data_IF_706533386389
#
_entry.id   IF_706533386389
#
_cell.length_a   1.000
_cell.length_b   1.000
_cell.length_c   1.000
_cell.angle_alpha   90.00
_cell.angle_beta   90.00
_cell.angle_gamma   90.00
#
_symmetry.space_group_name_H-M   'P 1'
#
loop_
_entity.id
_entity.type
_entity.pdbx_description
1 polymer ?
#
# COMPACT_ATOMS: atom_id res chain seq x y z
N UNK A 1 5.73 12.39 -13.34
CA UNK A 1 5.21 11.24 -12.73
C UNK A 1 6.22 10.33 -12.28
N UNK A 2 5.84 9.30 -11.14
CA UNK A 2 6.13 8.13 -10.78
C UNK A 2 5.62 7.31 -10.94
N UNK A 3 6.42 5.91 -10.81
CA UNK A 3 6.32 4.86 -10.80
C UNK A 3 5.76 4.04 -9.79
N UNK A 4 5.02 3.40 -9.25
CA UNK A 4 4.85 2.84 -8.15
C UNK A 4 4.78 1.55 -8.55
N UNK A 5 5.64 0.38 -8.84
CA UNK A 5 5.27 -0.91 -8.63
C UNK A 5 5.76 -1.92 -7.58
N UNK A 6 3.89 -2.61 -7.47
CA UNK A 6 4.04 -3.24 -6.40
C UNK A 6 4.33 -4.60 -6.39
N UNK A 7 5.11 -5.35 -5.68
CA UNK A 7 5.35 -6.51 -6.30
C UNK A 7 5.49 -7.75 -5.15
N UNK A 8 4.55 -8.61 -5.25
CA UNK A 8 4.34 -9.40 -3.54
C UNK A 8 4.73 -11.17 -4.17
N UNK A 9 6.27 -11.00 -3.05
CA UNK A 9 7.08 -11.89 -3.31
C UNK A 9 6.51 -12.96 -2.68
N UNK A 10 5.72 -12.78 -1.72
CA UNK A 10 4.82 -14.01 -0.66
C UNK A 10 4.39 -15.06 -1.40
N UNK A 11 4.37 -16.34 -0.46
CA UNK A 11 3.77 -17.72 -1.15
C UNK A 11 2.09 -17.69 -1.03
N UNK A 12 1.39 -16.14 -0.62
CA UNK A 12 -0.17 -16.38 -0.20
C UNK A 12 -0.44 -14.87 -0.67
N UNK A 13 -1.44 -14.55 -1.07
CA UNK A 13 -2.69 -13.84 -1.34
C UNK A 13 -2.41 -12.35 -0.68
N UNK A 14 -2.11 -11.01 -1.15
CA UNK A 14 -1.99 -9.96 -0.26
C UNK A 14 -2.37 -9.14 -0.47
N UNK A 15 -3.10 -8.39 -0.12
CA UNK A 15 -4.14 -7.25 -0.27
C UNK A 15 -3.79 -5.75 0.04
N UNK A 16 -3.22 -5.26 -0.88
CA UNK A 16 -2.17 -4.07 -0.50
C UNK A 16 -3.58 -3.15 -0.30
N UNK A 17 -3.13 -2.30 0.87
CA UNK A 17 -3.92 -1.16 1.32
C UNK A 17 -3.41 0.26 0.80
N UNK A 18 -3.73 1.64 0.29
CA UNK A 18 -3.30 2.74 -0.02
C UNK A 18 -4.03 4.17 0.69
N UNK A 19 -3.09 4.58 1.03
CA UNK A 19 -3.97 5.76 1.87
C UNK A 19 -2.96 7.00 1.75
N UNK A 20 -4.00 8.04 0.46
CA UNK A 20 -2.81 8.94 0.20
C UNK A 20 -2.77 10.02 1.80
N UNK A 21 -1.87 10.97 1.30
CA UNK A 21 -1.98 12.12 2.50
C UNK A 21 -2.82 13.28 2.17
N UNK A 22 -3.35 14.37 3.16
CA UNK A 22 -4.07 15.55 3.22
C UNK A 22 -4.01 15.69 1.82
N UNK A 23 -4.96 16.01 1.12
CA UNK A 23 -5.47 16.84 -0.11
C UNK A 23 -4.80 16.10 -1.53
N UNK A 24 -4.17 14.58 -1.44
CA UNK A 24 -3.43 13.73 -2.46
C UNK A 24 -4.89 12.90 -2.98
N UNK A 25 -4.77 12.66 -4.19
CA UNK A 25 -5.75 11.59 -4.90
C UNK A 25 -6.00 9.99 -4.16
N UNK A 26 -6.77 9.62 -4.21
CA UNK A 26 -6.72 8.21 -3.89
C UNK A 26 -6.47 7.28 -5.11
N UNK A 27 -5.65 6.37 -4.71
CA UNK A 27 -5.08 5.60 -6.18
C UNK A 27 -5.99 3.91 -5.85
N UNK A 28 -6.19 3.76 -6.94
CA UNK A 28 -6.36 2.26 -6.99
C UNK A 28 -7.97 1.92 -6.00
N UNK A 29 -8.81 3.13 -5.91
CA UNK A 29 -10.00 2.91 -4.74
C UNK A 29 -8.90 2.55 -3.44
N UNK A 30 -7.86 2.74 -2.59
CA UNK A 30 -7.24 2.60 -1.91
C UNK A 30 -6.71 1.09 -1.50
N UNK A 31 -6.90 0.41 -2.52
CA UNK A 31 -6.30 -1.14 -2.19
C UNK A 31 -7.13 -1.82 -3.37
N UNK A 32 -6.47 -2.97 -3.26
CA UNK A 32 -7.07 -4.32 -4.12
C UNK A 32 -6.06 -5.12 -3.90
N UNK A 33 -6.63 -6.26 -4.47
CA UNK A 33 -5.94 -8.01 -4.50
C UNK A 33 -4.74 -7.93 -5.00
N UNK A 34 -3.50 -8.60 -4.68
CA UNK A 34 -2.44 -9.09 -4.93
C UNK A 34 -2.01 -10.70 -5.18
N UNK A 35 -1.93 -11.39 -6.10
CA UNK A 35 -2.17 -12.77 -5.91
C UNK A 35 -0.51 -13.31 -5.79
N UNK A 36 0.11 -14.06 -5.20
CA UNK A 36 1.73 -14.15 -5.21
C UNK A 36 2.16 -14.09 -6.50
N UNK A 37 3.84 -14.00 -6.73
CA UNK A 37 4.55 -13.31 -7.80
C UNK A 37 4.00 -12.97 -8.66
N UNK A 38 2.49 -11.61 -8.61
CA UNK A 38 2.32 -10.67 -9.67
C UNK A 38 2.52 -9.58 -8.99
N UNK A 39 2.72 -8.70 -9.82
CA UNK A 39 3.10 -7.30 -9.46
C UNK A 39 1.62 -6.21 -9.99
N UNK A 40 1.91 -5.32 -9.43
CA UNK A 40 0.81 -4.12 -9.70
C UNK A 40 1.69 -3.00 -9.88
N UNK A 41 0.85 -2.10 -10.94
CA UNK A 41 1.85 -0.48 -11.39
C UNK A 41 0.71 0.64 -11.20
N UNK A 42 1.49 1.34 -9.80
CA UNK A 42 0.81 2.81 -10.00
C UNK A 42 1.24 4.18 -10.74
N UNK A 43 0.56 5.05 -11.21
CA UNK A 43 1.34 5.80 -11.42
C UNK A 43 1.03 6.86 -10.36
N UNK A 44 1.83 7.89 -9.58
CA UNK A 44 1.78 8.83 -8.79
C UNK A 44 2.06 10.03 -9.51
N UNK A 45 0.90 10.68 -8.92
CA UNK A 45 0.77 12.32 -9.44
C UNK A 45 1.99 12.94 -8.89
N UNK A 46 2.37 14.19 -9.39
CA UNK A 46 3.67 14.95 -8.82
C UNK A 46 3.27 15.41 -7.42
N UNK A 47 4.17 15.42 -6.74
CA UNK A 47 4.05 15.68 -5.27
C UNK A 47 3.43 14.91 -4.24
N UNK A 48 2.91 13.74 -4.63
CA UNK A 48 2.51 12.59 -4.13
C UNK A 48 2.74 12.32 -3.14
N UNK A 49 2.12 12.50 -1.76
CA UNK A 49 2.67 11.35 -0.52
C UNK A 49 1.72 10.42 0.13
N UNK A 50 1.93 9.70 0.99
CA UNK A 50 0.98 8.76 1.39
C UNK A 50 1.89 7.16 1.59
N UNK A 51 0.94 6.46 1.81
CA UNK A 51 1.44 5.20 2.33
C UNK A 51 0.70 4.03 2.41
N UNK A 52 1.73 2.70 2.01
CA UNK A 52 0.76 0.91 1.32
C UNK A 52 1.32 0.68 2.05
N UNK A 53 0.37 -0.39 2.46
CA UNK A 53 0.76 -1.65 3.34
C UNK A 53 0.23 -3.04 3.15
N UNK A 54 0.42 -3.71 3.40
CA UNK A 54 -0.25 -5.12 3.01
C UNK A 54 -1.32 -5.70 3.80
N UNK A 55 -2.40 -6.07 3.23
CA UNK A 55 -3.36 -7.02 4.50
C UNK A 55 -3.09 -8.37 3.97
N UNK A 56 -3.21 -9.14 5.22
CA UNK A 56 -2.95 -10.14 5.08
C UNK A 56 -4.37 -11.20 5.82
N UNK A 57 -5.05 -12.57 4.79
CA UNK A 57 -5.37 -13.49 5.45
C UNK A 57 -7.18 -12.69 5.43
N UNK A 58 -7.28 -12.37 4.41
CA UNK A 58 -8.63 -11.43 3.70
C UNK A 58 -9.51 -12.24 3.04
N UNK A 59 -11.13 -12.26 3.63
CA UNK A 59 -12.33 -12.75 3.17
C UNK A 59 -12.89 -11.54 2.96
N UNK A 60 -13.56 -11.90 1.35
CA UNK A 60 -14.59 -10.89 0.56
C UNK A 60 -15.65 -11.07 0.23
N UNK A 61 -17.03 -10.80 0.29
CA UNK A 61 -18.12 -11.27 -0.56
C UNK A 61 -18.15 -10.62 -1.69
N UNK A 62 -19.17 -10.99 -2.12
CA UNK A 62 -19.15 -10.19 -4.07
C UNK A 62 -19.32 -8.75 -4.00
N UNK A 63 -19.82 -8.14 -2.33
CA UNK A 63 -19.49 -7.04 -2.35
C UNK A 63 -18.33 -6.26 -2.60
N UNK A 64 -17.62 -7.13 -1.78
CA UNK A 64 -16.09 -6.73 -1.34
C UNK A 64 -16.20 -6.05 0.22
N UNK A 65 -16.82 -6.60 1.12
CA UNK A 65 -17.24 -6.72 2.16
C UNK A 65 -16.96 -7.74 2.70
N UNK A 66 -16.23 -7.55 4.45
CA UNK A 66 -15.30 -8.56 5.04
C UNK A 66 -14.64 -8.42 5.37
N UNK A 67 -13.30 -9.18 6.25
CA UNK A 67 -12.44 -8.57 6.94
C UNK A 67 -10.96 -9.19 7.08
N UNK A 68 -9.72 -8.84 6.90
CA UNK A 68 -8.27 -9.21 6.81
C UNK A 68 -8.27 -9.58 8.31
N UNK A 69 -7.34 -10.54 8.89
CA UNK A 69 -6.98 -10.92 9.65
C UNK A 69 -6.02 -9.50 10.59
N UNK A 70 -5.00 -9.23 9.58
CA UNK A 70 -3.66 -8.00 9.81
C UNK A 70 -3.79 -6.84 8.73
N UNK A 71 -4.15 -5.85 9.33
CA UNK A 71 -3.87 -4.41 8.44
C UNK A 71 -5.42 -4.19 7.93
N UNK A 72 -6.74 -4.14 8.29
CA UNK A 72 -7.90 -4.31 8.04
C UNK A 72 -8.23 -3.26 7.86
N UNK A 73 -9.36 -2.34 6.78
CA UNK A 73 -8.97 -1.24 6.41
C UNK A 73 -10.78 -0.57 6.70
N UNK A 74 -11.42 -1.63 8.16
CA UNK A 74 -12.87 -1.22 7.56
C UNK A 74 -13.95 -2.23 7.00
N UNK A 75 -13.37 -3.80 6.85
CA UNK A 75 -13.76 -4.31 6.47
C UNK A 75 -14.37 -4.24 4.70
N UNK A 76 -13.10 -3.46 3.80
CA UNK A 76 -13.69 -3.44 2.43
C UNK A 76 -12.52 -4.13 1.94
N UNK A 77 -13.01 -4.49 0.30
CA UNK A 77 -11.70 -4.62 -0.39
C UNK A 77 -10.78 -3.36 -1.04
N UNK A 78 -11.54 -2.81 -1.07
CA UNK A 78 -11.57 -1.05 -1.29
C UNK A 78 -11.38 0.03 -0.16
N UNK A 79 -10.09 -0.17 -0.05
CA UNK A 79 -10.10 0.73 1.59
C UNK A 79 -10.30 2.33 1.27
N UNK A 80 -10.65 2.98 0.47
CA UNK A 80 -11.35 4.66 -0.41
C UNK A 80 -10.27 5.53 0.53
N UNK A 81 -8.91 5.29 1.01
CA UNK A 81 -8.16 6.40 1.47
C UNK A 81 -8.31 5.94 3.18
N UNK A 82 -8.99 5.03 3.50
CA UNK A 82 -8.69 4.49 5.10
C UNK A 82 -7.56 4.15 5.40
N UNK A 83 -6.71 4.51 6.29
CA UNK A 83 -5.46 3.54 7.04
C UNK A 83 -5.80 2.02 7.27
N UNK A 84 -4.84 1.45 7.53
CA UNK A 84 -5.11 -0.13 8.13
C UNK A 84 -4.91 0.25 9.75
N UNK A 85 -5.50 -0.87 10.12
CA UNK A 85 -5.35 -1.45 11.48
C UNK A 85 -4.38 -1.72 11.87
N UNK A 86 -3.37 -1.16 13.07
CA UNK A 86 -2.30 -2.37 13.56
C UNK A 86 -2.54 -3.13 14.21
N UNK A 87 -1.62 -4.76 13.96
CA UNK A 87 -0.30 -4.30 13.17
C UNK A 87 -0.57 -4.18 11.76
N UNK A 88 0.47 -3.08 11.42
CA UNK A 88 0.46 -3.28 9.75
C UNK A 88 1.95 -2.56 9.39
N UNK A 89 3.14 -2.99 9.06
CA UNK A 89 4.34 -2.78 8.07
C UNK A 89 4.14 -1.74 7.01
N UNK A 90 4.91 -0.42 7.03
CA UNK A 90 3.93 0.60 6.22
C UNK A 90 5.05 1.39 5.12
N UNK A 91 4.75 0.87 4.13
CA UNK A 91 5.63 2.01 3.08
C UNK A 91 5.81 3.25 3.07
N UNK A 92 6.50 4.11 3.38
CA UNK A 92 5.73 5.44 3.60
C UNK A 92 6.64 6.47 1.83
N UNK A 93 5.73 6.98 1.20
CA UNK A 93 6.37 7.73 0.04
C UNK A 93 6.06 9.29 0.11
N UNK A 94 6.90 10.03 0.07
CA UNK A 94 6.58 11.35 -0.17
C UNK A 94 7.45 12.16 -1.89
N UNK A 95 7.04 12.17 -2.69
CA UNK A 95 7.59 12.73 -4.04
C UNK A 95 7.42 13.92 -3.69
N UNK A 96 9.15 14.98 -4.10
CA UNK A 96 9.12 16.22 -3.59
C UNK A 96 9.39 16.78 -4.88
N UNK A 97 9.41 17.99 -4.92
CA UNK A 97 9.67 19.06 -6.25
C UNK A 97 11.52 18.37 -6.53
N UNK A 98 12.65 18.27 -5.65
CA UNK A 98 13.82 18.07 -6.02
C UNK A 98 14.22 16.82 -5.52
N UNK A 99 13.34 16.53 -4.37
CA UNK A 99 13.87 15.49 -3.72
C UNK A 99 12.88 14.49 -2.69
N UNK A 100 13.00 12.89 -3.16
CA UNK A 100 11.99 12.06 -3.20
C UNK A 100 12.11 11.56 -1.49
N UNK A 101 11.44 11.33 -0.23
CA UNK A 101 11.71 10.95 0.42
C UNK A 101 10.98 9.21 0.83
N UNK A 102 11.58 8.17 1.26
CA UNK A 102 10.71 6.89 1.50
C UNK A 102 11.13 6.41 2.77
N UNK A 103 10.15 5.60 3.02
CA UNK A 103 11.00 4.73 4.09
C UNK A 103 9.72 3.64 4.59
N UNK A 104 10.54 2.28 5.21
CA UNK A 104 9.72 1.10 5.39
C UNK A 104 9.91 1.97 7.22
N UNK A 105 8.37 1.46 7.46
CA UNK A 105 7.87 1.96 9.15
C UNK A 105 7.28 0.81 10.04
N UNK A 106 7.85 0.36 10.65
CA UNK A 106 7.27 0.25 11.79
C UNK A 106 6.52 1.10 12.95
N UNK A 107 6.59 1.92 12.76
CA UNK A 107 5.56 2.61 14.10
C UNK A 107 3.74 2.14 14.67
N UNK A 108 3.80 1.40 13.31
CA UNK A 108 1.75 0.87 13.19
C UNK A 108 2.19 -0.58 13.25
N UNK A 109 3.36 -1.33 14.25
CA UNK A 109 4.28 -2.82 14.20
C UNK A 109 4.24 -3.42 13.10
N UNK A 110 4.24 -4.79 13.30
CA UNK A 110 4.92 -5.39 11.81
C UNK A 110 3.74 -6.45 11.53
N UNK A 111 3.77 -6.59 10.50
CA UNK A 111 2.60 -7.90 9.97
C UNK A 111 3.25 -8.75 9.03
N UNK A 112 3.76 -7.94 7.68
CA UNK A 112 4.24 -8.55 6.85
C UNK A 112 5.88 -7.88 6.08
N UNK A 113 6.49 -8.42 6.04
CA UNK A 113 8.20 -7.61 5.22
C UNK A 113 7.92 -7.12 3.90
N UNK A 114 8.44 -5.90 3.90
CA UNK A 114 8.38 -4.73 2.77
C UNK A 114 9.74 -4.49 2.94
N UNK A 115 9.63 -4.00 1.53
CA UNK A 115 11.11 -3.67 1.34
C UNK A 115 11.27 -2.82 -0.32
N UNK A 116 11.28 -1.45 -0.16
CA UNK A 116 11.50 -0.35 -0.89
C UNK A 116 13.04 -0.25 -1.49
N UNK A 117 12.96 -0.44 -3.19
CA UNK A 117 13.96 -0.36 -4.03
C UNK A 117 13.50 0.96 -5.20
N UNK A 118 14.53 2.29 -4.71
CA UNK A 118 14.18 3.09 -5.74
C UNK A 118 14.85 2.53 -7.25
N UNK A 119 14.41 2.73 -8.26
CA UNK A 119 15.20 2.34 -9.41
C UNK A 119 14.93 4.41 -10.90
N UNK A 120 16.41 4.15 -11.10
CA UNK A 120 16.72 5.06 -12.49
C UNK A 120 16.72 7.03 -11.05
N UNK A 121 16.67 6.20 -9.73
CA UNK A 121 17.12 8.18 -9.29
C UNK A 121 18.49 7.67 -8.75
N UNK A 122 18.78 8.83 -8.49
CA UNK A 122 20.51 9.10 -7.79
C UNK A 122 19.76 9.80 -6.50
N UNK A 123 20.56 8.81 -5.27
CA UNK A 123 21.16 9.39 -3.97
C UNK A 123 21.98 9.84 -3.27
#
# INVERSE_FOLDING_TARGET
STTLTLYNKCGYHVWPGIQPGSGKPILANGGFELAPGKSYTLQLPSGWSGRVWGRHGCNFDASGRGRCATGDCGGALFCNGLGGAPPATLAEITLGDDQDFYDVSLVDGYNIPISITPFRGSG
#
